data_IF_638828827640
#
_entry.id   IF_638828827640
#
_cell.length_a   1.000
_cell.length_b   1.000
_cell.length_c   1.000
_cell.angle_alpha   90.00
_cell.angle_beta   90.00
_cell.angle_gamma   90.00
#
_symmetry.space_group_name_H-M   'P 1'
#
loop_
_entity.id
_entity.type
_entity.pdbx_description
1 polymer ?
#
# COMPACT_ATOMS: atom_id res chain seq x y z
N UNK A 1 11.94 60.91 68.64
CA UNK A 1 13.13 59.91 68.97
C UNK A 1 12.95 58.63 68.44
N UNK A 2 13.62 58.08 67.26
CA UNK A 2 13.20 56.69 66.58
C UNK A 2 13.84 55.52 67.82
N UNK A 3 13.25 54.87 68.00
CA UNK A 3 13.88 53.81 69.14
C UNK A 3 14.20 52.88 67.53
N UNK A 4 15.01 52.37 67.98
CA UNK A 4 15.87 51.27 66.44
C UNK A 4 15.36 49.97 67.45
N UNK A 5 14.33 49.61 67.09
CA UNK A 5 13.87 48.21 67.35
C UNK A 5 15.21 46.98 66.54
N UNK A 6 15.85 46.78 67.70
CA UNK A 6 17.26 45.29 67.37
C UNK A 6 16.36 44.16 66.90
N UNK A 7 17.00 43.08 65.80
CA UNK A 7 16.25 41.73 65.37
C UNK A 7 16.70 40.86 66.66
N UNK A 8 15.68 39.84 66.98
CA UNK A 8 15.98 38.65 67.96
C UNK A 8 15.96 37.57 67.80
N UNK A 9 16.92 36.81 68.16
CA UNK A 9 17.70 35.65 67.59
C UNK A 9 16.30 34.30 67.55
N UNK A 10 15.82 34.13 67.60
CA UNK A 10 14.57 33.10 67.40
C UNK A 10 13.74 34.24 66.04
N UNK A 11 13.95 35.07 65.53
CA UNK A 11 13.50 35.93 64.01
C UNK A 11 14.70 35.32 63.43
N UNK A 12 15.86 35.42 63.62
CA UNK A 12 16.73 35.55 62.20
C UNK A 12 16.97 33.92 62.38
N UNK A 13 16.52 33.03 63.79
CA UNK A 13 16.85 31.74 62.93
C UNK A 13 15.61 30.96 62.49
N UNK A 14 13.93 31.60 62.76
CA UNK A 14 13.40 30.99 61.88
C UNK A 14 13.54 31.62 60.46
N UNK A 15 13.84 32.55 60.29
CA UNK A 15 14.13 33.32 58.80
C UNK A 15 14.74 32.80 58.20
N UNK A 16 15.67 31.88 58.46
CA UNK A 16 16.97 30.70 58.32
C UNK A 16 16.26 29.54 58.05
N UNK A 17 15.32 29.08 59.16
CA UNK A 17 14.69 28.02 58.82
C UNK A 17 13.80 27.76 58.05
N UNK A 18 13.14 28.76 57.29
CA UNK A 18 12.12 29.05 56.35
C UNK A 18 13.47 29.27 54.83
N UNK A 19 14.28 29.82 54.97
CA UNK A 19 15.01 29.95 53.48
C UNK A 19 15.14 28.67 52.94
N UNK A 20 15.83 27.82 54.04
CA UNK A 20 16.42 26.42 53.88
C UNK A 20 14.95 25.59 53.38
N UNK A 21 13.98 25.49 53.99
CA UNK A 21 12.48 25.04 53.43
C UNK A 21 12.22 25.35 52.68
N UNK A 22 12.20 26.85 51.88
CA UNK A 22 11.96 27.56 50.51
C UNK A 22 13.04 27.22 49.37
N UNK A 23 13.82 27.08 49.99
CA UNK A 23 15.21 26.70 49.12
C UNK A 23 14.84 24.97 48.46
N UNK A 24 14.42 23.76 49.20
CA UNK A 24 14.31 22.58 49.57
C UNK A 24 13.15 22.75 48.67
N UNK A 25 11.82 23.43 48.73
CA UNK A 25 10.49 23.56 47.44
C UNK A 25 10.93 23.59 46.57
N UNK A 26 12.05 24.45 46.06
CA UNK A 26 12.24 25.16 45.00
C UNK A 26 12.74 24.02 44.07
N UNK A 27 14.01 23.94 44.98
CA UNK A 27 14.50 22.29 44.87
C UNK A 27 13.15 21.34 43.85
N UNK A 28 12.99 20.91 44.71
CA UNK A 28 11.99 20.14 44.32
C UNK A 28 10.91 20.31 43.28
N UNK A 29 10.81 21.54 43.19
CA UNK A 29 9.32 22.10 42.37
C UNK A 29 10.43 22.16 40.57
N UNK A 30 11.56 22.56 40.63
CA UNK A 30 12.75 22.26 39.80
C UNK A 30 12.79 20.59 38.69
N UNK A 31 13.21 20.11 40.26
CA UNK A 31 13.52 18.59 39.45
C UNK A 31 12.37 17.96 39.11
N UNK A 32 11.22 18.09 40.05
CA UNK A 32 9.67 17.59 39.02
C UNK A 32 9.27 18.26 37.52
N UNK A 33 9.99 19.62 37.21
CA UNK A 33 9.53 20.07 36.18
C UNK A 33 10.77 19.80 35.24
N UNK A 34 11.61 18.92 35.58
CA UNK A 34 12.72 18.66 34.43
C UNK A 34 12.64 17.24 34.24
N UNK A 35 12.56 16.73 34.86
CA UNK A 35 11.54 14.72 35.05
C UNK A 35 10.39 15.00 33.48
N UNK A 36 9.63 16.31 34.01
CA UNK A 36 8.49 15.92 32.86
C UNK A 36 8.87 16.70 31.98
N UNK A 37 10.02 17.89 31.23
CA UNK A 37 10.16 18.35 30.28
C UNK A 37 10.77 16.71 29.67
N UNK A 38 11.70 16.53 30.57
CA UNK A 38 12.62 15.18 29.54
C UNK A 38 11.50 14.11 28.91
N UNK A 39 10.77 13.76 29.93
CA UNK A 39 9.43 12.76 29.40
C UNK A 39 8.50 13.43 28.33
N UNK A 40 8.02 14.53 28.18
CA UNK A 40 7.92 15.08 27.34
C UNK A 40 8.60 15.27 25.68
N UNK A 41 9.28 15.58 25.72
CA UNK A 41 10.56 15.12 24.64
C UNK A 41 10.78 14.23 23.93
N UNK A 42 10.95 13.15 25.07
CA UNK A 42 11.02 11.89 24.66
C UNK A 42 9.78 11.41 23.60
N UNK A 43 8.50 11.81 24.32
CA UNK A 43 7.06 11.58 23.84
C UNK A 43 7.03 12.16 22.32
N UNK A 44 7.35 13.39 22.25
CA UNK A 44 7.16 14.30 21.37
C UNK A 44 8.23 13.87 20.09
N UNK A 45 9.42 13.48 20.44
CA UNK A 45 10.19 12.52 19.37
C UNK A 45 9.87 10.97 18.88
N UNK A 46 9.45 10.14 19.44
CA UNK A 46 8.36 8.88 19.28
C UNK A 46 7.05 8.83 18.28
N UNK A 47 6.48 10.15 19.24
CA UNK A 47 4.95 10.29 18.33
C UNK A 47 5.91 11.39 16.76
N UNK A 48 6.78 11.61 16.50
CA UNK A 48 7.17 12.19 15.34
C UNK A 48 7.91 11.51 14.51
N UNK A 49 8.73 10.07 14.99
CA UNK A 49 8.82 9.04 14.45
C UNK A 49 7.73 8.04 13.56
N UNK A 50 6.96 7.87 14.74
CA UNK A 50 5.75 7.22 14.46
C UNK A 50 4.63 7.99 13.13
N UNK A 51 4.73 9.59 12.99
CA UNK A 51 3.96 10.31 12.37
C UNK A 51 4.60 9.94 11.05
N UNK A 52 5.99 9.81 11.14
CA UNK A 52 6.50 10.13 9.17
C UNK A 52 6.82 8.73 9.04
N UNK A 53 6.70 7.23 9.75
CA UNK A 53 6.66 6.03 9.36
C UNK A 53 4.94 5.57 9.06
N UNK A 54 4.06 6.09 9.25
CA UNK A 54 2.72 6.47 8.94
C UNK A 54 1.98 7.09 7.84
N UNK A 55 2.83 8.34 8.08
CA UNK A 55 3.02 8.98 6.77
C UNK A 55 3.37 8.22 5.23
N UNK A 56 4.45 8.00 5.50
CA UNK A 56 5.08 7.32 4.57
C UNK A 56 4.19 6.11 3.83
N UNK A 57 3.95 5.24 5.14
CA UNK A 57 3.11 3.65 4.44
C UNK A 57 1.51 4.67 3.79
N UNK A 58 1.28 5.59 4.47
CA UNK A 58 0.41 6.20 3.74
C UNK A 58 0.23 6.50 2.43
N UNK A 59 1.29 7.16 1.67
CA UNK A 59 1.72 7.38 0.97
C UNK A 59 1.46 6.49 -0.31
N UNK A 60 2.25 5.01 0.02
CA UNK A 60 2.39 4.13 -0.71
C UNK A 60 0.98 2.85 -0.73
N UNK A 61 0.43 3.32 0.30
CA UNK A 61 -1.09 2.68 0.04
C UNK A 61 -1.68 3.53 -0.42
N UNK A 62 -1.95 4.78 -1.30
CA UNK A 62 -2.61 5.61 -1.58
C UNK A 62 -1.79 5.76 -3.13
N UNK A 63 -1.36 5.28 -3.43
CA UNK A 63 -0.60 5.11 -5.05
C UNK A 63 -0.39 3.32 -5.29
N UNK A 64 -1.25 2.90 -4.53
CA UNK A 64 -1.62 1.02 -4.65
C UNK A 64 -2.97 1.43 -6.20
N UNK A 65 -2.49 1.02 -7.09
CA UNK A 65 -3.36 0.77 -8.70
C UNK A 65 -3.45 -0.77 -8.74
N UNK A 66 -4.49 -1.13 -9.27
CA UNK A 66 -4.64 -2.68 -9.96
C UNK A 66 -4.73 -2.78 -11.54
N UNK A 67 -4.25 -3.55 -12.42
CA UNK A 67 -4.41 -3.61 -13.66
C UNK A 67 -5.50 -3.91 -14.09
N UNK A 68 -6.29 -3.24 -14.68
CA UNK A 68 -7.49 -3.46 -15.28
C UNK A 68 -7.25 -4.49 -16.02
N UNK A 69 -8.26 -5.07 -16.30
CA UNK A 69 -8.65 -6.55 -16.80
C UNK A 69 -9.14 -6.08 -18.45
N UNK A 70 -7.87 -6.70 -18.94
CA UNK A 70 -7.78 -6.25 -20.29
C UNK A 70 -8.67 -7.28 -20.72
N UNK A 71 -9.49 -7.20 -21.76
CA UNK A 71 -10.32 -7.77 -22.75
C UNK A 71 -9.81 -8.30 -23.65
N UNK A 72 -9.15 -9.79 -23.44
CA UNK A 72 -8.10 -10.07 -24.33
C UNK A 72 -9.39 -11.15 -25.55
N UNK A 73 -10.55 -11.12 -25.25
CA UNK A 73 -11.74 -11.74 -25.97
C UNK A 73 -11.07 -11.24 -28.27
N UNK A 74 -11.07 -10.46 -28.00
CA UNK A 74 -10.59 -9.96 -29.52
C UNK A 74 -9.44 -10.46 -30.08
N UNK A 75 -8.42 -10.19 -28.82
CA UNK A 75 -7.12 -10.77 -29.38
C UNK A 75 -7.31 -12.54 -29.35
N UNK A 76 -7.64 -13.27 -28.52
CA UNK A 76 -7.75 -14.83 -28.51
C UNK A 76 -8.60 -14.73 -29.68
N UNK A 77 -9.71 -14.18 -29.77
CA UNK A 77 -10.17 -14.78 -31.40
C UNK A 77 -9.21 -14.32 -32.56
N UNK A 78 -8.73 -13.63 -32.64
CA UNK A 78 -7.66 -13.12 -33.37
C UNK A 78 -6.48 -14.19 -33.85
N UNK A 79 -6.17 -14.72 -32.19
CA UNK A 79 -5.05 -15.58 -32.29
C UNK A 79 -5.60 -17.58 -32.51
N UNK A 80 -6.78 -17.49 -32.30
CA UNK A 80 -7.31 -18.76 -32.69
C UNK A 80 -7.34 -18.70 -33.86
N UNK A 81 -7.96 -17.33 -34.83
CA UNK A 81 -8.04 -17.46 -36.35
C UNK A 81 -6.27 -17.48 -37.06
N UNK A 82 -5.26 -17.22 -36.19
CA UNK A 82 -4.23 -17.53 -36.97
C UNK A 82 -4.04 -18.97 -36.95
N UNK A 83 -4.22 -19.46 -35.95
CA UNK A 83 -3.75 -20.64 -35.40
C UNK A 83 -4.32 -21.83 -35.97
N UNK A 84 -5.40 -21.03 -37.14
CA UNK A 84 -5.91 -22.17 -38.30
C UNK A 84 -5.18 -22.98 -39.23
N UNK A 85 -3.51 -21.56 -39.53
CA UNK A 85 -2.56 -22.40 -40.06
C UNK A 85 -1.98 -23.61 -39.06
N UNK A 86 -2.92 -24.95 -39.46
CA UNK A 86 -1.95 -26.32 -39.32
C UNK A 86 -0.88 -26.66 -40.22
N UNK A 87 0.39 -26.36 -39.88
CA UNK A 87 1.14 -26.55 -40.37
C UNK A 87 1.45 -28.46 -40.19
N UNK A 88 1.13 -28.66 -39.72
CA UNK A 88 1.07 -30.72 -39.43
C UNK A 88 0.24 -31.03 -40.62
N UNK A 89 -0.58 -30.54 -41.23
CA UNK A 89 -1.60 -30.99 -42.27
C UNK A 89 -0.82 -31.06 -44.00
N UNK A 90 0.52 -29.97 -43.79
CA UNK A 90 1.19 -30.24 -44.85
C UNK A 90 2.13 -31.68 -45.03
N UNK A 91 2.27 -32.34 -44.14
CA UNK A 91 3.33 -33.76 -43.25
C UNK A 91 2.47 -34.99 -43.55
N UNK A 92 0.69 -34.86 -43.56
CA UNK A 92 0.28 -36.13 -43.20
C UNK A 92 0.12 -36.97 -44.41
N UNK A 93 1.51 -38.32 -44.31
CA UNK A 93 1.49 -39.28 -45.09
C UNK A 93 1.64 -40.24 -43.84
N UNK A 94 1.00 -40.16 -42.87
CA UNK A 94 1.14 -41.36 -41.93
C UNK A 94 0.55 -41.22 -40.69
N UNK A 95 -0.33 -42.34 -40.47
CA UNK A 95 -1.24 -42.46 -39.29
C UNK A 95 -0.71 -42.03 -37.63
N UNK A 96 -0.99 -41.00 -37.24
CA UNK A 96 -1.18 -41.42 -35.59
C UNK A 96 -2.42 -40.07 -34.81
N UNK A 97 -3.44 -40.91 -34.33
CA UNK A 97 -3.97 -40.12 -33.57
C UNK A 97 -3.73 -39.30 -32.73
N UNK A 98 -3.32 -38.91 -32.56
CA UNK A 98 -3.42 -37.72 -31.13
C UNK A 98 -3.80 -36.35 -31.15
N UNK A 99 -5.04 -37.05 -29.80
CA UNK A 99 -6.07 -35.80 -29.93
C UNK A 99 -5.11 -34.62 -29.08
N UNK A 100 -5.38 -33.31 -30.31
CA UNK A 100 -5.31 -32.25 -30.10
C UNK A 100 -5.65 -31.62 -28.87
N UNK A 101 -5.40 -31.86 -27.70
CA UNK A 101 -5.41 -30.91 -26.35
C UNK A 101 -5.33 -29.45 -26.26
N UNK A 102 -6.26 -28.82 -26.37
CA UNK A 102 -6.11 -27.44 -26.88
C UNK A 102 -5.11 -26.77 -25.67
N UNK A 103 -4.24 -26.56 -25.45
CA UNK A 103 -2.63 -26.03 -24.53
C UNK A 103 -3.52 -24.34 -24.12
N UNK A 104 -4.76 -24.60 -23.69
CA UNK A 104 -4.70 -23.37 -22.83
C UNK A 104 -3.40 -23.40 -21.72
N UNK A 105 -2.78 -22.11 -22.01
CA UNK A 105 -1.13 -22.01 -22.05
C UNK A 105 -1.51 -21.07 -20.35
N UNK A 106 -1.34 -22.44 -19.44
CA UNK A 106 -1.23 -21.39 -18.06
C UNK A 106 -1.82 -19.80 -17.61
N UNK A 107 -3.12 -19.62 -17.25
CA UNK A 107 -2.60 -19.20 -16.03
C UNK A 107 -1.87 -19.39 -15.00
N UNK A 108 -0.71 -19.79 -15.04
CA UNK A 108 -0.06 -20.01 -13.85
C UNK A 108 0.22 -19.03 -12.95
N UNK A 109 -0.72 -19.63 -11.67
CA UNK A 109 0.03 -18.99 -10.52
C UNK A 109 0.39 -17.08 -10.49
N UNK A 110 -0.31 -16.50 -11.35
CA UNK A 110 0.32 -15.15 -11.48
C UNK A 110 -0.59 -14.25 -10.02
N UNK A 111 0.19 -14.05 -9.13
CA UNK A 111 -0.67 -13.05 -8.09
C UNK A 111 -0.91 -11.81 -8.73
N UNK A 112 -1.96 -11.35 -8.67
CA UNK A 112 -2.77 -10.24 -9.19
C UNK A 112 -2.05 -9.19 -8.69
N UNK A 113 -2.00 -7.88 -9.72
CA UNK A 113 -1.30 -7.00 -9.35
C UNK A 113 -2.40 -6.29 -8.62
N UNK A 114 -2.01 -5.27 -7.47
CA UNK A 114 -2.67 -4.63 -6.39
C UNK A 114 -1.95 -4.41 -4.69
N UNK A 115 -3.09 -5.21 -3.73
CA UNK A 115 -2.73 -5.02 -2.51
C UNK A 115 -3.00 -6.47 -2.10
N UNK A 116 -1.49 -6.87 -1.75
CA UNK A 116 -1.70 -8.38 -0.81
C UNK A 116 -0.76 -8.33 0.32
N UNK A 117 -1.31 -8.73 1.30
CA UNK A 117 -0.66 -8.82 2.77
C UNK A 117 -1.14 -9.98 3.36
N UNK A 118 -0.73 -10.24 5.30
CA UNK A 118 -1.62 -10.79 5.74
C UNK A 118 -1.11 -9.56 7.18
N UNK A 119 -1.33 -10.02 8.72
CA UNK A 119 -0.89 -9.13 9.60
C UNK A 119 0.15 -8.65 9.49
N UNK A 120 1.08 -8.96 9.56
CA UNK A 120 2.46 -8.40 9.69
C UNK A 120 3.20 -8.20 8.61
N UNK A 121 2.58 -8.40 7.11
CA UNK A 121 3.45 -8.25 5.70
C UNK A 121 2.21 -7.44 4.73
N UNK A 122 2.93 -6.72 4.27
CA UNK A 122 2.50 -5.90 2.68
C UNK A 122 3.16 -5.54 1.64
N UNK A 123 2.21 -6.33 0.69
CA UNK A 123 2.81 -5.78 -0.36
C UNK A 123 1.71 -5.21 -1.44
N UNK A 124 2.38 -3.51 -2.27
CA UNK A 124 1.70 -2.36 -2.65
C UNK A 124 2.22 -2.71 -4.15
N UNK A 125 0.97 -2.47 -4.88
CA UNK A 125 1.74 -2.38 -6.63
C UNK A 125 1.36 -1.04 -7.11
N UNK A 126 2.42 0.02 -7.89
CA UNK A 126 2.18 0.99 -7.97
C UNK A 126 2.83 1.18 -9.72
N UNK A 127 1.80 2.20 -9.93
CA UNK A 127 2.04 2.26 -11.80
C UNK A 127 3.05 3.72 -11.52
N UNK A 128 4.22 3.49 -11.54
CA UNK A 128 5.07 4.78 -11.38
C UNK A 128 5.77 5.02 -12.98
N UNK A 129 5.64 6.39 -13.54
CA UNK A 129 6.26 7.20 -14.45
C UNK A 129 7.47 7.01 -14.51
N UNK A 130 8.65 6.44 -15.06
CA UNK A 130 10.16 6.70 -15.26
C UNK A 130 10.30 7.01 -16.47
N UNK A 131 10.72 8.61 -16.40
CA UNK A 131 11.67 9.35 -16.99
C UNK A 131 13.06 9.31 -17.45
N UNK A 132 13.48 8.62 -18.48
CA UNK A 132 14.90 7.71 -18.61
C UNK A 132 15.52 8.65 -20.11
N UNK A 133 16.20 9.53 -19.60
CA UNK A 133 17.17 10.28 -20.74
C UNK A 133 18.00 9.52 -21.37
N UNK A 134 17.52 9.19 -22.46
CA UNK A 134 18.60 8.34 -23.42
C UNK A 134 18.88 8.62 -24.67
N UNK A 135 20.63 8.51 -24.89
CA UNK A 135 21.62 9.43 -25.96
C UNK A 135 21.33 8.22 -27.14
N UNK A 136 20.56 8.71 -28.24
CA UNK A 136 20.57 7.76 -29.37
C UNK A 136 21.93 7.56 -29.90
N UNK A 137 22.73 8.84 -30.09
CA UNK A 137 23.68 8.50 -30.86
C UNK A 137 25.06 9.32 -29.99
N UNK A 138 26.06 9.09 -30.25
CA UNK A 138 27.00 10.00 -29.75
C UNK A 138 27.20 11.47 -30.51
N UNK A 139 27.05 12.34 -29.44
CA UNK A 139 27.37 13.77 -30.08
C UNK A 139 25.76 14.30 -30.38
N UNK A 140 24.88 13.57 -29.69
CA UNK A 140 23.38 13.63 -30.18
C UNK A 140 22.57 14.55 -28.93
N UNK A 141 21.45 15.33 -28.60
CA UNK A 141 20.69 15.64 -27.79
C UNK A 141 20.11 14.62 -26.95
N UNK A 142 20.45 14.63 -25.83
CA UNK A 142 19.55 13.49 -25.35
C UNK A 142 17.93 14.14 -25.33
N UNK A 143 17.37 12.46 -25.80
CA UNK A 143 15.47 12.32 -25.57
C UNK A 143 15.23 11.75 -24.22
N UNK A 144 14.42 12.24 -23.68
CA UNK A 144 13.27 11.69 -22.68
C UNK A 144 12.40 10.74 -23.40
N UNK A 145 12.71 9.35 -23.28
CA UNK A 145 11.81 8.41 -22.81
C UNK A 145 11.23 7.69 -22.14
N UNK A 146 9.82 7.98 -21.69
CA UNK A 146 8.71 8.06 -20.42
C UNK A 146 8.23 6.24 -20.67
N UNK A 147 9.04 6.34 -19.38
CA UNK A 147 8.12 4.64 -19.53
C UNK A 147 7.58 4.59 -18.38
N UNK A 148 6.61 3.25 -18.57
CA UNK A 148 5.29 3.47 -16.96
C UNK A 148 5.46 1.97 -17.07
N UNK A 149 6.45 1.63 -15.61
CA UNK A 149 6.49 0.57 -14.90
C UNK A 149 5.80 0.11 -13.91
N UNK A 150 5.76 -1.60 -13.41
CA UNK A 150 5.03 -1.80 -12.26
C UNK A 150 5.76 -1.63 -11.24
N UNK A 151 5.46 -1.08 -10.12
CA UNK A 151 6.67 -1.21 -9.23
C UNK A 151 5.98 -2.03 -7.87
N UNK A 152 6.66 -2.62 -7.66
CA UNK A 152 5.98 -3.60 -6.14
C UNK A 152 7.00 -2.98 -5.13
N UNK A 153 5.90 -2.77 -3.73
CA UNK A 153 6.77 -2.02 -2.77
C UNK A 153 5.93 -3.37 -1.51
N UNK A 154 6.88 -3.60 -0.89
CA UNK A 154 7.19 -4.53 0.33
C UNK A 154 7.10 -3.72 1.62
N UNK A 155 6.42 -4.46 2.67
CA UNK A 155 6.61 -3.85 4.04
C UNK A 155 6.65 -5.27 4.82
N UNK A 156 7.54 -5.42 6.18
CA UNK A 156 7.30 -6.10 6.58
C UNK A 156 8.97 -5.71 8.02
N UNK A 157 8.43 -6.54 9.05
CA UNK A 157 9.74 -6.70 9.74
C UNK A 157 11.25 -7.31 9.49
N UNK A 158 12.20 -7.00 9.84
CA UNK A 158 13.00 -6.82 9.49
C UNK A 158 13.84 -8.43 9.86
N UNK A 159 13.95 -9.39 9.01
CA UNK A 159 14.29 -11.09 9.84
C UNK A 159 15.82 -11.26 10.42
N UNK A 160 16.65 -10.66 10.28
CA UNK A 160 17.81 -10.56 10.46
C UNK A 160 18.34 -9.66 12.22
N UNK A 161 18.24 -10.97 12.68
CA UNK A 161 18.00 -10.14 14.36
C UNK A 161 18.87 -9.35 14.74
N UNK A 162 20.27 -9.05 14.32
CA UNK A 162 20.84 -8.01 14.31
C UNK A 162 20.45 -6.58 13.94
N UNK A 163 19.81 -6.46 13.03
CA UNK A 163 19.06 -5.13 12.83
C UNK A 163 17.75 -5.60 12.78
N UNK A 164 17.10 -5.22 13.75
CA UNK A 164 15.82 -5.25 14.00
C UNK A 164 14.53 -4.03 13.94
N UNK A 165 13.53 -4.08 12.82
CA UNK A 165 13.16 -2.99 12.62
C UNK A 165 12.30 -2.96 11.66
N UNK A 166 11.34 -1.87 10.96
CA UNK A 166 10.83 -1.98 9.96
C UNK A 166 11.56 -1.53 8.64
N UNK A 167 11.27 -2.60 7.58
CA UNK A 167 12.08 -3.21 6.24
C UNK A 167 11.12 -2.09 5.40
N UNK A 168 11.42 -1.73 4.41
CA UNK A 168 10.74 -1.23 3.29
C UNK A 168 11.50 -1.52 1.70
N UNK A 169 11.02 -2.39 1.01
CA UNK A 169 11.57 -2.66 -0.33
C UNK A 169 11.18 -1.90 -1.24
N UNK A 170 11.36 -1.63 -2.59
CA UNK A 170 11.05 -1.03 -3.64
C UNK A 170 11.94 -1.69 -4.59
N UNK A 171 11.26 -2.44 -5.75
CA UNK A 171 11.88 -3.18 -7.00
C UNK A 171 10.62 -3.32 -7.74
N UNK A 172 11.25 -2.98 -9.36
CA UNK A 172 10.60 -2.91 -10.30
C UNK A 172 9.66 -4.55 -10.05
N UNK A 173 8.50 -4.78 -10.50
CA UNK A 173 7.63 -5.82 -10.33
C UNK A 173 8.18 -7.14 -10.84
N UNK A 174 8.71 -7.02 -12.33
CA UNK A 174 9.33 -7.76 -13.59
C UNK A 174 10.22 -8.24 -12.80
N UNK A 175 11.23 -7.74 -11.95
CA UNK A 175 12.38 -7.49 -11.35
C UNK A 175 11.97 -8.76 -10.16
N UNK A 176 11.54 -8.56 -9.61
CA UNK A 176 10.77 -9.61 -8.60
C UNK A 176 10.83 -10.71 -8.69
N UNK A 177 9.48 -10.74 -9.96
CA UNK A 177 8.96 -12.35 -10.78
C UNK A 177 10.14 -12.52 -11.04
N UNK A 178 11.25 -12.01 -11.82
CA UNK A 178 12.42 -13.00 -12.47
C UNK A 178 13.25 -13.34 -10.77
N UNK A 179 13.47 -12.97 -10.07
CA UNK A 179 14.39 -13.42 -8.78
C UNK A 179 13.29 -14.80 -8.15
N UNK A 180 12.24 -14.09 -8.23
CA UNK A 180 11.54 -15.92 -7.42
C UNK A 180 11.53 -16.68 -8.38
N UNK A 181 11.27 -17.09 -9.78
CA UNK A 181 11.54 -17.57 -10.94
C UNK A 181 13.26 -18.23 -10.84
N UNK A 182 14.09 -16.97 -10.63
CA UNK A 182 15.46 -18.01 -10.11
C UNK A 182 15.90 -18.36 -9.03
N UNK A 183 14.74 -18.43 -8.24
CA UNK A 183 15.31 -18.87 -6.74
C UNK A 183 16.29 -17.71 -5.84
N UNK A 184 16.41 -16.79 -6.52
CA UNK A 184 17.71 -15.76 -6.00
C UNK A 184 16.79 -15.21 -4.67
N UNK A 185 17.34 -15.32 -3.60
CA UNK A 185 16.96 -14.07 -2.37
C UNK A 185 17.02 -12.76 -2.73
N UNK A 186 15.90 -12.18 -2.07
CA UNK A 186 15.96 -10.74 -1.79
C UNK A 186 16.67 -10.29 -0.87
N UNK A 187 17.44 -8.94 -1.46
CA UNK A 187 18.53 -8.28 -1.24
C UNK A 187 18.34 -7.99 0.67
N UNK A 188 19.19 -8.09 1.16
CA UNK A 188 19.00 -7.39 2.86
C UNK A 188 18.76 -6.04 2.74
N UNK A 189 17.90 -5.69 3.37
CA UNK A 189 17.58 -4.03 3.30
C UNK A 189 18.03 -3.67 4.34
N UNK A 190 18.21 -2.54 4.80
CA UNK A 190 18.31 -2.12 6.11
C UNK A 190 17.06 -1.22 6.96
N UNK A 191 16.65 -1.49 7.79
CA UNK A 191 15.49 -1.14 7.99
C UNK A 191 15.57 0.04 8.19
N UNK A 192 14.40 0.93 7.34
CA UNK A 192 14.15 2.41 7.60
C UNK A 192 13.63 3.14 8.83
N UNK A 193 13.30 1.44 9.97
CA UNK A 193 12.55 2.41 10.94
C UNK A 193 12.95 1.03 11.99
N UNK A 194 14.44 1.35 12.79
CA UNK A 194 15.01 0.26 13.84
C UNK A 194 14.52 0.31 15.04
N UNK A 195 13.25 1.63 15.39
CA UNK A 195 12.78 1.45 16.71
C UNK A 195 11.16 0.75 16.54
N UNK A 196 10.55 0.24 15.45
CA UNK A 196 9.85 -0.75 15.41
C UNK A 196 10.01 -1.78 15.73
N UNK A 197 9.18 -1.97 16.56
CA UNK A 197 9.34 -3.58 17.08
C UNK A 197 8.21 -4.77 16.86
N UNK A 198 7.30 -4.22 16.26
CA UNK A 198 5.97 -5.04 15.43
C UNK A 198 4.96 -3.71 14.50
N UNK A 199 4.47 -4.37 13.66
CA UNK A 199 3.95 -3.40 12.54
C UNK A 199 2.53 -4.72 12.41
N UNK A 200 1.51 -4.10 12.10
CA UNK A 200 -0.22 -4.93 11.80
C UNK A 200 -0.52 -4.43 11.07
N UNK A 201 -1.52 -4.95 9.77
CA UNK A 201 -2.44 -4.60 8.91
C UNK A 201 -3.98 -5.38 8.99
N UNK A 202 -4.54 -4.55 8.91
CA UNK A 202 -5.75 -5.26 8.91
C UNK A 202 -6.40 -4.49 7.60
N UNK A 203 -7.40 -5.47 7.21
CA UNK A 203 -8.32 -4.82 5.69
C UNK A 203 -9.56 -4.60 5.78
N UNK A 204 -10.12 -3.64 5.46
CA UNK A 204 -11.52 -3.44 5.18
C UNK A 204 -12.31 -3.46 4.13
N UNK A 205 -12.95 -4.57 3.87
CA UNK A 205 -13.67 -4.97 2.76
C UNK A 205 -14.71 -4.26 2.39
N UNK A 206 -15.65 -4.14 3.37
CA UNK A 206 -16.73 -2.73 3.23
C UNK A 206 -17.66 -3.13 4.22
N UNK A 207 -17.58 -4.32 5.18
CA UNK A 207 -18.64 -4.57 6.08
C UNK A 207 -17.84 -5.36 6.92
N UNK A 208 -16.48 -5.87 6.98
CA UNK A 208 -15.31 -6.14 8.62
C UNK A 208 -14.17 -5.80 7.89
N UNK A 209 -13.47 -6.30 9.02
CA UNK A 209 -12.15 -5.41 9.26
C UNK A 209 -11.42 -7.05 9.21
N UNK A 210 -10.66 -7.59 8.23
CA UNK A 210 -10.37 -9.25 8.04
C UNK A 210 -8.34 -8.83 8.15
N UNK A 211 -7.93 -9.97 8.69
CA UNK A 211 -6.65 -9.90 8.72
C UNK A 211 -5.62 -10.39 7.64
N UNK A 212 -6.02 -11.06 6.51
CA UNK A 212 -5.39 -11.05 5.47
C UNK A 212 -6.29 -10.35 4.02
N UNK A 213 -5.50 -9.96 3.07
CA UNK A 213 -5.89 -10.00 1.73
C UNK A 213 -5.07 -10.17 0.75
N UNK A 214 -6.13 -11.17 -0.41
CA UNK A 214 -5.47 -11.71 -1.11
C UNK A 214 -6.44 -11.07 -2.28
N UNK A 215 -5.63 -10.49 -3.31
CA UNK A 215 -6.32 -9.93 -4.76
C UNK A 215 -6.81 -11.40 -6.00
N UNK A 216 -5.91 -12.21 -5.24
CA UNK A 216 -6.51 -13.10 -6.32
C UNK A 216 -7.90 -13.98 -5.98
N UNK A 217 -8.21 -13.79 -4.64
CA UNK A 217 -9.46 -14.03 -4.08
C UNK A 217 -10.83 -12.89 -4.32
N UNK A 218 -10.13 -12.11 -3.67
CA UNK A 218 -11.37 -10.67 -3.52
C UNK A 218 -10.95 -9.82 -5.04
N UNK A 219 -10.46 -10.21 -6.40
CA UNK A 219 -10.33 -9.03 -7.31
C UNK A 219 -10.72 -8.13 -6.91
N UNK A 220 -10.65 -7.48 -5.71
CA UNK A 220 -10.71 -5.80 -5.88
C UNK A 220 -9.94 -5.80 -4.95
N UNK A 221 -9.50 -4.31 -4.58
CA UNK A 221 -8.64 -3.24 -3.64
C UNK A 221 -9.64 -3.26 -2.31
N UNK A 222 -8.51 -3.68 -1.06
CA UNK A 222 -9.41 -3.32 0.10
C UNK A 222 -9.84 -1.45 0.70
N UNK A 223 -10.98 -1.24 0.69
CA UNK A 223 -11.56 -0.05 0.56
C UNK A 223 -10.46 0.80 1.75
N UNK A 224 -10.33 0.20 3.17
CA UNK A 224 -9.60 0.49 3.36
C UNK A 224 -8.04 -0.29 3.85
N UNK A 225 -7.17 0.50 4.67
CA UNK A 225 -6.26 -0.46 5.61
C UNK A 225 -5.91 0.11 7.03
N UNK A 226 -5.82 -0.21 8.01
CA UNK A 226 -5.54 0.00 9.22
C UNK A 226 -4.61 -0.66 9.68
N UNK A 227 -3.75 0.08 10.06
CA UNK A 227 -1.75 0.42 9.80
C UNK A 227 -1.70 0.43 11.87
N UNK A 228 -1.00 -0.39 12.30
CA UNK A 228 -0.95 -0.37 13.82
C UNK A 228 0.57 -0.44 13.57
N UNK A 229 1.52 0.45 14.66
CA UNK A 229 3.10 0.21 15.08
C UNK A 229 3.09 0.25 16.33
N UNK A 230 4.13 -0.37 16.45
CA UNK A 230 4.76 -0.45 17.95
C UNK A 230 5.98 -0.05 18.14
N UNK A 231 6.45 0.91 18.72
CA UNK A 231 7.77 1.36 18.82
C UNK A 231 8.37 1.05 20.33
N UNK A 232 9.73 0.85 20.28
CA UNK A 232 10.50 0.54 21.34
C UNK A 232 10.41 1.57 22.26
N UNK A 233 10.94 1.58 23.70
CA UNK A 233 10.78 2.43 24.41
C UNK A 233 12.10 3.16 24.12
N UNK A 234 12.37 4.82 24.15
CA UNK A 234 13.43 4.86 23.99
C UNK A 234 14.97 4.52 24.90
N UNK A 235 14.48 4.69 26.44
CA UNK A 235 15.09 3.84 27.28
C UNK A 235 15.56 2.48 27.12
N UNK A 236 14.97 1.92 26.27
CA UNK A 236 15.37 0.10 26.42
C UNK A 236 16.72 -0.27 25.83
N UNK A 237 17.93 1.07 25.45
CA UNK A 237 18.92 0.33 25.74
C UNK A 237 19.65 0.37 26.53
N UNK A 238 19.43 1.33 27.48
CA UNK A 238 19.98 1.39 29.16
C UNK A 238 19.38 0.74 30.06
N UNK A 239 19.75 -0.73 30.33
CA UNK A 239 19.17 -1.62 31.54
C UNK A 239 19.46 -1.35 32.92
N UNK A 240 19.39 0.00 33.18
CA UNK A 240 19.76 0.28 34.71
C UNK A 240 18.53 0.56 35.18
N UNK A 241 17.22 1.39 34.87
CA UNK A 241 16.52 1.93 35.33
C UNK A 241 15.14 1.37 35.47
N UNK A 242 14.35 0.60 37.06
CA UNK A 242 13.20 0.28 37.19
C UNK A 242 12.14 0.43 37.02
N UNK A 243 11.74 1.39 36.14
CA UNK A 243 10.90 1.82 36.14
C UNK A 243 9.98 1.55 35.21
N UNK A 244 8.76 0.16 35.52
CA UNK A 244 7.82 -0.28 35.13
C UNK A 244 7.04 0.79 34.08
N UNK A 245 6.83 1.93 34.67
CA UNK A 245 6.01 2.85 33.92
C UNK A 245 6.50 3.72 32.87
N UNK A 246 8.07 3.33 32.50
CA UNK A 246 8.81 4.31 31.48
C UNK A 246 8.75 2.88 30.52
N UNK A 247 8.72 1.73 30.13
CA UNK A 247 8.22 0.96 29.66
C UNK A 247 7.08 0.31 28.88
N UNK A 248 6.75 1.73 29.06
CA UNK A 248 4.67 1.21 28.29
C UNK A 248 5.24 1.56 26.42
N UNK A 249 5.30 0.41 26.17
CA UNK A 249 4.99 0.16 24.62
C UNK A 249 4.34 1.42 23.61
N UNK A 250 4.44 2.16 23.17
CA UNK A 250 3.80 3.11 22.75
C UNK A 250 2.89 2.32 21.47
N UNK A 251 1.82 2.76 21.12
CA UNK A 251 0.66 2.13 19.85
C UNK A 251 0.12 3.14 19.31
N UNK A 252 0.84 3.12 17.68
CA UNK A 252 0.15 4.07 16.88
C UNK A 252 -0.88 3.32 15.96
N UNK A 253 -2.07 4.16 15.84
CA UNK A 253 -3.00 3.44 14.86
C UNK A 253 -3.25 4.75 13.40
N UNK A 254 -3.75 3.84 12.50
CA UNK A 254 -3.93 4.79 11.25
C UNK A 254 -4.77 3.94 10.47
N UNK A 255 -6.02 4.48 10.24
CA UNK A 255 -7.10 3.69 9.32
C UNK A 255 -6.71 5.06 7.82
N UNK A 256 -6.26 4.38 6.45
CA UNK A 256 -5.88 5.02 5.37
C UNK A 256 -7.22 3.63 4.65
N UNK A 257 -8.02 5.27 3.92
CA UNK A 257 -8.59 5.04 2.76
C UNK A 257 -7.74 4.91 1.50
N UNK A 258 -7.82 3.67 0.23
CA UNK A 258 -7.59 3.28 -0.93
C UNK A 258 -8.57 4.14 -1.70
N UNK A 259 -8.12 5.13 -2.57
CA UNK A 259 -8.69 6.37 -3.69
C UNK A 259 -9.13 5.61 -4.63
N UNK A 260 -7.93 4.50 -5.63
CA UNK A 260 -8.37 3.16 -6.34
C UNK A 260 -9.33 2.40 -6.26
N UNK A 261 -9.68 1.72 -4.84
CA UNK A 261 -10.82 0.93 -4.42
C UNK A 261 -12.50 2.11 -4.90
N UNK A 262 -12.21 2.90 -4.90
CA UNK A 262 -13.33 4.15 -5.05
C UNK A 262 -13.63 3.99 -6.52
N UNK A 263 -12.55 4.50 -7.39
CA UNK A 263 -13.07 4.49 -8.69
C UNK A 263 -13.70 2.86 -9.61
N UNK A 264 -12.60 1.79 -8.75
CA UNK A 264 -12.96 0.59 -9.37
C UNK A 264 -14.86 0.48 -9.02
N UNK A 265 -15.20 1.07 -7.71
CA UNK A 265 -16.50 0.77 -7.49
C UNK A 265 -17.86 1.68 -8.37
N UNK A 266 -16.78 2.64 -8.70
CA UNK A 266 -17.77 3.58 -9.50
C UNK A 266 -17.47 3.25 -11.29
N UNK A 267 -16.43 2.78 -11.80
CA UNK A 267 -16.59 2.00 -12.89
C UNK A 267 -17.31 1.07 -12.96
N UNK A 268 -17.57 -0.06 -11.92
CA UNK A 268 -18.85 -1.46 -12.04
C UNK A 268 -20.12 -0.81 -12.29
N UNK A 269 -20.33 0.37 -11.59
CA UNK A 269 -21.37 0.96 -11.47
C UNK A 269 -22.04 1.45 -12.84
N UNK A 270 -21.14 2.16 -13.76
CA UNK A 270 -21.17 2.83 -14.86
C UNK A 270 -21.32 1.48 -15.85
N UNK A 271 -20.42 0.63 -15.94
CA UNK A 271 -20.93 -0.66 -16.92
C UNK A 271 -22.01 -1.51 -16.90
N UNK A 272 -22.88 -1.12 -15.26
CA UNK A 272 -24.13 -1.90 -15.35
C UNK A 272 -25.46 -1.11 -15.95
N UNK A 273 -24.87 0.13 -15.71
CA UNK A 273 -26.14 1.19 -16.27
C UNK A 273 -26.15 0.88 -17.57
N UNK A 274 -24.96 1.00 -18.42
CA UNK A 274 -25.04 1.14 -19.60
C UNK A 274 -25.09 -0.40 -20.59
N UNK A 275 -25.27 -1.54 -19.55
CA UNK A 275 -25.72 -3.16 -19.96
C UNK A 275 -27.12 -2.77 -19.92
N UNK A 276 -27.73 -2.08 -19.00
CA UNK A 276 -29.48 -2.43 -18.80
C UNK A 276 -30.20 -0.89 -19.98
N UNK A 277 -29.00 -0.08 -20.60
CA UNK A 277 -29.70 0.77 -21.79
C UNK A 277 -29.57 -0.47 -23.22
N UNK A 278 -28.78 -0.99 -23.09
CA UNK A 278 -28.78 -1.89 -24.54
C UNK A 278 -29.42 -2.91 -24.49
N UNK A 279 -30.13 -3.33 -23.19
CA UNK A 279 -31.49 -4.25 -23.20
C UNK A 279 -33.07 -3.70 -23.25
N UNK A 280 -33.20 -2.07 -23.26
CA UNK A 280 -34.63 -1.51 -23.89
C UNK A 280 -34.84 -1.29 -25.33
N UNK A 281 -33.81 -1.35 -26.27
CA UNK A 281 -33.95 -1.07 -27.85
C UNK A 281 -34.33 -2.19 -28.62
N UNK A 282 -34.74 -3.70 -28.16
CA UNK A 282 -34.77 -4.66 -29.19
C UNK A 282 -36.80 -4.55 -28.97
N UNK A 283 -37.48 -4.51 -29.48
CA UNK A 283 -39.17 -4.67 -29.20
C UNK A 283 -40.19 -3.31 -29.94
N UNK A 284 -39.86 -3.79 -31.07
CA UNK A 284 -40.55 -2.69 -31.97
C UNK A 284 -41.14 -2.60 -33.58
N UNK A 285 -40.89 -4.65 -33.89
CA UNK A 285 -41.15 -4.68 -35.27
C UNK A 285 -42.57 -4.43 -35.70
N UNK A 286 -43.04 -3.50 -35.64
CA UNK A 286 -44.68 -3.33 -36.29
C UNK A 286 -44.92 -3.65 -37.88
N UNK A 287 -45.76 -5.35 -38.38
CA UNK A 287 -45.81 -5.01 -39.76
C UNK A 287 -46.75 -4.86 -40.37
N UNK A 288 -46.22 -4.29 -41.54
CA UNK A 288 -46.86 -3.42 -43.00
C UNK A 288 -47.16 -4.25 -44.08
N UNK A 289 -48.05 -4.98 -44.08
CA UNK A 289 -48.65 -6.12 -45.47
C UNK A 289 -48.96 -5.14 -45.83
N UNK A 290 -48.08 -5.50 -47.55
CA UNK A 290 -49.03 -5.84 -49.24
C UNK A 290 -50.25 -4.93 -49.59
N UNK A 291 -49.35 -4.40 -50.95
CA UNK A 291 -50.03 -4.14 -52.11
C UNK A 291 -49.91 -4.25 -52.93
N UNK A 292 -50.27 -5.59 -54.07
CA UNK A 292 -49.28 -6.00 -54.94
C UNK A 292 -50.45 -5.23 -56.57
N UNK A 293 -49.86 -4.55 -57.54
CA UNK A 293 -50.91 -4.48 -58.48
C UNK A 293 -49.85 -3.74 -59.64
N UNK A 294 -49.89 -3.67 -61.10
CA UNK A 294 -50.53 -4.60 -61.78
C UNK A 294 -49.59 -3.91 -63.45
N UNK A 295 -50.10 -4.84 -64.56
CA UNK A 295 -49.29 -4.78 -65.76
C UNK A 295 -50.31 -3.77 -66.43
N UNK A 296 -49.69 -3.04 -67.33
CA UNK A 296 -50.70 -2.17 -68.05
C UNK A 296 -49.62 -1.62 -69.44
N UNK A 297 -49.42 -2.39 -70.45
CA UNK A 297 -49.26 -1.65 -71.78
C UNK A 297 -50.15 -0.81 -72.72
N UNK A 298 -49.30 0.10 -73.62
CA UNK A 298 -50.13 0.39 -74.68
C UNK A 298 -49.34 2.01 -75.19
N UNK A 299 -48.99 2.23 -76.63
CA UNK A 299 -48.12 3.31 -76.80
C UNK A 299 -48.98 4.36 -76.74
N UNK A 300 -48.44 6.01 -76.73
CA UNK A 300 -47.69 5.63 -78.24
C UNK A 300 -46.67 6.78 -78.46
#
# INVERSE_FOLDING_TARGET
MMTRRGFSLIELVLAIALSIALSALLGMAIDLHLVRLDSSRTSIEQAQIARSILDLITADLRAATTAPSQDVTELQSAADAAAQFDVDEVDSGAEDEAQSQSTTTAATNQIPTGLNGDVDSLTIDSRQLTQTLVTVAEGAAPVARIDVGWTQIGYGMSLVAATPGLVRTVAPRDAVRWRTEQGVETPVTEPIAPEVRAIQFRYWDGTQLIDMWDMSEQQALPMAVEVRIELAPIDATDADHTSTARQQTQIYRRVVRLPAAADEATASAGASAAAGSASASTGGMGSGSGASGGFGAGGT
#
